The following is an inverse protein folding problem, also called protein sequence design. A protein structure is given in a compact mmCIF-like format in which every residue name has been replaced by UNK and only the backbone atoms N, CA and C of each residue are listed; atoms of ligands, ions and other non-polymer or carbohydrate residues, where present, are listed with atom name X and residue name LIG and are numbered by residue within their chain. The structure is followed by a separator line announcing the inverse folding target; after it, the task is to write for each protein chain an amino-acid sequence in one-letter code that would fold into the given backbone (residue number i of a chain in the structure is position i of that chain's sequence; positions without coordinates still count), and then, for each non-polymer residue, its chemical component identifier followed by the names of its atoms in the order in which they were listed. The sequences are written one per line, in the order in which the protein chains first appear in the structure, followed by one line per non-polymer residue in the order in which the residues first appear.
data_IF_209068843838
#
_entry.id   IF_209068843838
#
_cell.length_a   1.000
_cell.length_b   1.000
_cell.length_c   1.000
_cell.angle_alpha   90.00
_cell.angle_beta   90.00
_cell.angle_gamma   90.00
#
_symmetry.space_group_name_H-M   'P 1'
#
loop_
_entity.id
_entity.type
_entity.pdbx_description
1 polymer ?
#
# COMPACT_ATOMS: atom_id res chain seq x y z
N UNK A 1 38.59 7.32 21.12
CA UNK A 1 39.02 6.58 20.10
C UNK A 1 39.97 7.14 18.56
N UNK A 2 40.91 6.90 18.21
CA UNK A 2 41.21 7.08 16.84
C UNK A 2 40.79 6.63 16.11
N UNK A 3 40.14 6.96 14.68
CA UNK A 3 39.32 5.91 13.72
C UNK A 3 40.49 5.42 12.58
N UNK A 4 40.84 4.50 13.13
CA UNK A 4 42.03 3.71 11.66
C UNK A 4 40.87 3.59 10.64
N UNK A 5 41.14 4.76 10.04
CA UNK A 5 41.01 4.30 8.58
C UNK A 5 39.54 5.42 8.20
N UNK A 6 39.45 6.87 8.32
CA UNK A 6 38.23 7.73 8.27
C UNK A 6 38.58 8.09 6.95
N UNK A 7 37.70 9.48 6.49
CA UNK A 7 37.81 9.51 4.76
C UNK A 7 38.48 11.02 4.89
N UNK A 8 39.96 11.13 4.82
CA UNK A 8 40.99 12.33 4.59
C UNK A 8 40.00 13.61 4.45
N UNK A 9 38.51 13.72 3.35
CA UNK A 9 37.66 14.73 3.33
C UNK A 9 37.35 14.56 3.98
N UNK A 10 36.39 14.25 4.54
CA UNK A 10 35.29 13.92 5.53
C UNK A 10 36.16 14.58 7.13
N UNK A 11 37.30 14.55 7.17
CA UNK A 11 38.27 15.08 8.40
C UNK A 11 38.41 16.66 8.26
N UNK A 12 38.65 16.80 7.05
CA UNK A 12 39.11 18.13 6.86
C UNK A 12 38.00 18.96 7.05
N UNK A 13 36.54 18.64 6.51
CA UNK A 13 36.09 19.34 6.53
C UNK A 13 35.23 19.39 7.72
N UNK A 14 35.17 18.71 8.21
CA UNK A 14 34.87 18.61 10.17
C UNK A 14 35.60 19.57 10.91
N UNK A 15 37.04 19.69 10.89
CA UNK A 15 38.12 20.54 11.06
C UNK A 15 37.59 22.12 10.55
N UNK A 16 36.91 22.10 9.06
CA UNK A 16 36.61 23.43 8.69
C UNK A 16 35.25 23.75 9.23
N UNK A 17 34.63 23.08 9.75
CA UNK A 17 33.18 22.96 10.53
C UNK A 17 33.44 23.74 11.61
N UNK A 18 34.17 22.74 12.55
CA UNK A 18 34.68 23.62 13.95
C UNK A 18 35.38 24.58 14.14
N UNK A 19 36.39 25.26 13.30
CA UNK A 19 36.51 26.30 13.00
C UNK A 19 35.72 27.64 12.63
N UNK A 20 35.06 27.44 11.81
CA UNK A 20 34.29 28.80 11.39
C UNK A 20 33.29 29.06 11.94
N UNK A 21 33.35 31.07 11.30
CA UNK A 21 32.30 31.02 11.88
C UNK A 21 30.83 30.67 11.77
N UNK A 22 29.61 30.82 12.47
CA UNK A 22 27.93 30.02 12.47
C UNK A 22 27.62 30.37 11.00
N UNK A 23 27.82 31.56 10.25
CA UNK A 23 27.46 31.98 9.22
C UNK A 23 28.15 31.66 7.72
N UNK A 24 29.27 31.05 8.26
CA UNK A 24 29.86 29.84 7.28
C UNK A 24 29.94 29.04 6.83
N UNK A 25 29.42 28.15 7.87
CA UNK A 25 29.02 26.37 7.99
C UNK A 25 28.14 25.83 7.21
N UNK A 26 26.79 26.73 6.75
CA UNK A 26 26.24 26.61 5.80
C UNK A 26 26.54 26.01 4.38
N UNK A 27 27.81 26.93 3.86
CA UNK A 27 28.61 27.23 2.82
C UNK A 27 29.67 25.59 2.59
N UNK A 28 29.65 25.39 4.21
CA UNK A 28 31.13 24.46 4.06
C UNK A 28 29.94 23.05 4.00
N UNK A 29 29.36 23.15 4.79
CA UNK A 29 28.14 21.91 4.78
C UNK A 29 27.95 21.39 3.06
N UNK A 30 27.69 22.30 2.35
CA UNK A 30 27.56 22.10 0.45
C UNK A 30 28.12 21.33 0.05
N UNK A 31 29.79 21.04 0.68
CA UNK A 31 30.57 20.58 0.18
C UNK A 31 30.84 18.98 0.54
N UNK A 32 29.75 18.79 1.49
CA UNK A 32 29.58 17.31 1.50
C UNK A 32 28.64 17.00 0.22
N UNK A 33 28.01 17.51 -0.63
CA UNK A 33 27.39 16.72 -1.75
C UNK A 33 28.26 16.47 -3.02
N UNK A 34 29.36 17.27 -2.98
CA UNK A 34 30.32 16.71 -4.15
C UNK A 34 30.98 15.31 -3.65
N UNK A 35 31.15 14.99 -2.35
CA UNK A 35 31.87 13.86 -1.88
C UNK A 35 30.71 13.12 -1.91
N UNK A 36 29.52 12.91 -1.91
CA UNK A 36 28.69 11.73 -1.97
C UNK A 36 28.39 12.29 -3.22
N UNK A 37 28.23 13.07 -3.99
CA UNK A 37 27.75 12.44 -5.54
C UNK A 37 28.96 11.88 -6.47
N UNK A 38 30.22 12.06 -5.78
CA UNK A 38 31.50 11.46 -6.63
C UNK A 38 31.86 10.16 -6.00
N UNK A 39 30.95 9.40 -4.84
CA UNK A 39 31.14 8.31 -4.75
C UNK A 39 30.12 7.24 -5.12
N UNK A 40 29.99 6.03 -5.84
CA UNK A 40 29.14 5.48 -6.48
C UNK A 40 27.98 4.93 -5.35
N UNK A 41 26.46 4.90 -5.70
CA UNK A 41 26.07 4.65 -4.78
C UNK A 41 26.04 3.16 -4.50
N UNK A 42 25.85 2.75 -3.24
CA UNK A 42 25.80 1.48 -2.66
C UNK A 42 26.88 0.54 -2.27
N UNK A 43 27.88 1.38 -3.02
CA UNK A 43 29.56 1.27 -2.25
C UNK A 43 29.81 1.19 -0.99
N UNK A 44 30.89 0.58 -0.95
CA UNK A 44 31.49 0.18 1.07
C UNK A 44 32.30 1.42 1.26
N UNK A 45 32.37 1.89 0.43
CA UNK A 45 33.08 3.46 0.10
C UNK A 45 31.85 4.25 0.63
N UNK A 46 31.22 4.55 0.38
CA UNK A 46 29.44 5.27 0.43
C UNK A 46 29.45 5.00 1.74
N UNK A 47 29.07 3.61 2.15
CA UNK A 47 28.71 3.19 3.56
C UNK A 47 29.82 3.92 4.60
N UNK A 48 30.92 3.34 3.92
CA UNK A 48 31.86 4.23 5.37
C UNK A 48 31.96 5.92 5.00
N UNK A 49 32.18 6.68 4.00
CA UNK A 49 31.52 8.17 4.21
C UNK A 49 30.46 8.67 4.95
N UNK A 50 29.38 7.75 4.89
CA UNK A 50 28.25 8.27 5.35
C UNK A 50 28.34 8.03 7.37
N UNK A 51 29.17 6.98 7.21
CA UNK A 51 29.26 6.53 8.89
C UNK A 51 30.91 7.66 9.30
N UNK A 52 31.52 7.73 8.62
CA UNK A 52 32.29 9.24 9.28
C UNK A 52 31.60 10.67 9.42
N UNK A 53 30.74 10.85 8.41
CA UNK A 53 30.13 12.08 8.08
C UNK A 53 28.98 11.85 9.78
N UNK A 54 28.42 11.10 9.98
CA UNK A 54 27.95 10.57 11.23
C UNK A 54 28.77 10.75 12.64
N UNK A 55 29.89 9.78 12.60
CA UNK A 55 30.98 10.56 13.89
C UNK A 55 31.64 11.78 13.73
N UNK A 56 31.30 12.46 12.93
CA UNK A 56 31.92 13.62 12.96
C UNK A 56 30.32 14.95 13.35
N UNK A 57 29.74 14.21 13.76
CA UNK A 57 28.21 14.97 14.08
C UNK A 57 28.15 16.43 12.66
N UNK A 58 28.65 15.83 11.46
CA UNK A 58 28.23 16.57 10.51
C UNK A 58 26.89 16.86 10.08
N UNK A 59 25.99 15.46 10.35
CA UNK A 59 24.67 15.16 10.23
C UNK A 59 23.87 16.17 11.58
N UNK A 60 23.98 16.36 12.31
CA UNK A 60 24.09 17.22 13.58
C UNK A 60 23.99 18.99 13.82
N UNK A 61 24.82 19.03 12.61
CA UNK A 61 25.18 20.98 11.86
C UNK A 61 24.22 20.69 11.04
N UNK A 62 24.25 19.90 9.99
CA UNK A 62 22.70 19.63 8.78
C UNK A 62 21.87 20.43 9.49
N UNK A 63 21.27 19.21 10.41
CA UNK A 63 20.27 19.65 11.22
C UNK A 63 19.97 20.96 12.41
N UNK A 64 21.18 21.39 12.69
CA UNK A 64 21.21 22.83 13.74
C UNK A 64 21.09 23.93 12.45
N UNK A 65 21.45 23.62 11.28
CA UNK A 65 21.77 25.15 10.22
C UNK A 65 20.57 25.31 9.45
N UNK A 66 19.27 23.82 9.78
CA UNK A 66 17.66 24.32 9.06
C UNK A 66 17.07 24.27 9.95
N UNK A 67 17.50 24.23 11.44
CA UNK A 67 16.56 24.63 12.41
C UNK A 67 16.92 26.56 12.99
N UNK A 68 17.70 26.98 12.23
CA UNK A 68 18.12 28.41 12.36
C UNK A 68 17.39 29.05 11.18
N UNK A 69 16.91 30.19 11.13
CA UNK A 69 16.01 31.55 10.69
C UNK A 69 16.76 31.67 9.33
N UNK A 70 16.31 31.18 8.18
CA UNK A 70 16.46 31.35 6.73
C UNK A 70 17.06 32.95 6.47
N UNK A 71 16.21 33.91 6.94
CA UNK A 71 17.18 34.92 6.93
C UNK A 71 18.61 35.47 7.01
N UNK A 72 18.92 34.61 7.99
CA UNK A 72 20.87 34.99 8.44
C UNK A 72 21.41 33.10 7.57
N UNK A 73 20.76 32.59 6.82
CA UNK A 73 22.29 31.80 6.20
C UNK A 73 21.96 32.35 4.90
N UNK A 74 23.43 32.24 4.76
CA UNK A 74 23.91 32.32 3.51
C UNK A 74 23.08 31.45 2.18
N UNK A 75 22.37 32.07 1.29
CA UNK A 75 21.84 32.11 0.16
C UNK A 75 20.72 31.80 0.33
N UNK A 76 19.92 31.60 1.48
CA UNK A 76 18.18 31.56 1.93
C UNK A 76 17.91 29.94 2.01
N UNK A 77 16.71 30.09 1.10
CA UNK A 77 15.77 29.08 1.04
C UNK A 77 16.77 27.36 0.08
N UNK A 78 17.97 28.32 -1.42
CA UNK A 78 18.27 27.24 -2.19
C UNK A 78 19.39 26.50 -1.28
N UNK A 79 19.96 27.09 -0.14
CA UNK A 79 20.92 26.57 0.78
C UNK A 79 20.43 25.67 1.65
N UNK A 80 19.08 25.95 1.97
CA UNK A 80 18.32 25.20 3.21
C UNK A 80 18.05 23.91 2.53
N UNK A 81 17.47 24.49 1.08
CA UNK A 81 16.65 22.73 0.40
C UNK A 81 18.09 22.09 0.00
N UNK A 82 19.17 22.83 -0.21
CA UNK A 82 20.23 21.49 -0.50
C UNK A 82 20.89 20.78 0.26
N UNK A 83 20.63 21.82 1.97
CA UNK A 83 21.27 20.90 3.05
C UNK A 83 20.20 19.68 3.76
N UNK A 84 18.63 19.90 3.17
CA UNK A 84 17.64 19.06 3.67
C UNK A 84 17.80 17.99 2.90
N UNK A 85 18.79 18.08 1.13
CA UNK A 85 18.99 16.82 0.50
C UNK A 85 20.22 16.22 0.82
N UNK A 86 21.28 16.68 1.47
CA UNK A 86 22.47 16.29 2.05
C UNK A 86 22.12 15.72 3.20
N UNK A 87 21.23 15.83 4.15
CA UNK A 87 20.65 14.93 5.37
C UNK A 87 20.06 14.02 4.71
N UNK A 88 18.53 13.85 3.95
CA UNK A 88 18.20 13.08 3.53
C UNK A 88 19.13 12.05 2.75
N UNK A 89 20.09 12.19 1.91
CA UNK A 89 21.05 11.30 1.89
C UNK A 89 22.05 10.60 2.51
N UNK A 90 22.63 11.13 3.74
CA UNK A 90 23.04 11.27 4.89
C UNK A 90 22.44 10.09 5.78
N UNK A 91 20.92 10.32 5.76
CA UNK A 91 20.53 9.37 6.93
C UNK A 91 20.02 7.97 6.55
N UNK A 92 19.60 8.16 4.87
CA UNK A 92 19.34 6.62 3.92
C UNK A 92 20.29 5.68 4.38
N UNK A 93 19.78 4.71 5.06
CA UNK A 93 20.92 3.73 4.38
C UNK A 93 22.02 3.62 5.32
N UNK A 94 22.04 4.42 6.56
CA UNK A 94 23.02 4.53 7.49
C UNK A 94 22.95 3.39 8.60
N UNK A 95 24.40 2.54 8.43
CA UNK A 95 24.23 1.92 9.85
C UNK A 95 24.94 2.41 11.05
N UNK A 96 24.42 2.93 12.26
CA UNK A 96 25.50 3.84 12.82
C UNK A 96 25.83 2.96 14.05
N UNK A 97 26.70 1.61 14.02
CA UNK A 97 26.74 0.71 14.78
C UNK A 97 26.27 0.78 16.24
N UNK A 98 27.29 0.71 17.34
CA UNK A 98 27.19 0.41 18.32
C UNK A 98 26.53 1.03 19.21
N UNK A 99 26.31 2.58 18.65
CA UNK A 99 25.87 3.86 19.63
C UNK A 99 24.80 4.68 18.44
N UNK A 100 23.61 3.45 17.95
CA UNK A 100 22.65 3.78 16.98
C UNK A 100 21.41 4.77 17.91
N UNK A 101 21.74 4.65 19.01
CA UNK A 101 20.27 4.75 19.71
C UNK A 101 19.78 6.22 19.38
N UNK A 102 20.79 7.25 19.76
CA UNK A 102 20.58 8.40 19.46
C UNK A 102 20.24 8.64 18.26
N UNK A 103 20.73 8.07 17.02
CA UNK A 103 20.25 8.12 15.91
C UNK A 103 18.92 8.07 15.55
N UNK A 104 18.64 6.96 16.23
CA UNK A 104 17.04 6.39 16.01
C UNK A 104 16.24 7.38 16.52
N UNK A 105 16.77 7.84 17.92
CA UNK A 105 15.48 8.64 19.14
C UNK A 105 15.25 10.15 18.98
N UNK A 106 16.90 10.62 19.07
CA UNK A 106 16.64 11.64 18.79
C UNK A 106 16.85 12.53 17.35
N UNK A 107 17.97 12.06 16.59
CA UNK A 107 18.15 13.06 15.13
C UNK A 107 17.74 12.23 13.67
N UNK A 108 16.83 11.30 13.68
CA UNK A 108 16.43 11.04 12.73
C UNK A 108 14.78 11.73 12.89
N UNK A 109 14.08 11.57 14.32
CA UNK A 109 13.00 12.25 14.36
C UNK A 109 13.40 13.72 14.12
N UNK A 110 13.99 14.14 14.82
CA UNK A 110 14.28 15.53 14.70
C UNK A 110 15.04 15.99 13.14
N UNK A 111 15.21 15.05 12.10
CA UNK A 111 15.06 15.55 10.31
C UNK A 111 13.69 15.17 9.97
N UNK A 112 12.95 14.47 10.65
CA UNK A 112 11.67 14.19 10.20
C UNK A 112 11.02 15.64 10.29
N UNK A 113 10.69 16.07 11.68
CA UNK A 113 9.92 17.43 11.97
C UNK A 113 10.46 18.74 11.32
N UNK A 114 11.79 18.87 11.02
CA UNK A 114 12.36 20.19 9.98
C UNK A 114 11.67 20.01 8.33
N UNK A 115 11.61 19.10 8.36
CA UNK A 115 11.21 18.24 6.72
C UNK A 115 9.91 18.87 6.99
N UNK A 116 9.13 18.19 7.95
CA UNK A 116 7.38 18.75 7.92
C UNK A 116 6.91 20.32 8.31
N UNK A 117 8.35 20.83 8.99
CA UNK A 117 8.24 22.65 8.89
C UNK A 117 8.20 23.29 7.96
N UNK A 118 9.01 22.62 6.72
CA UNK A 118 9.11 23.23 5.14
C UNK A 118 8.28 22.98 4.66
N UNK A 119 7.39 21.68 4.82
CA UNK A 119 5.93 21.21 4.08
C UNK A 119 4.91 22.23 4.75
N UNK A 120 4.98 22.68 6.22
CA UNK A 120 3.80 24.01 6.80
C UNK A 120 4.23 25.04 6.35
N UNK A 121 5.47 25.51 6.02
CA UNK A 121 5.59 26.50 5.09
C UNK A 121 5.14 26.96 3.61
N UNK A 122 5.30 26.01 3.06
CA UNK A 122 5.03 25.26 1.50
C UNK A 122 3.37 25.53 1.66
N UNK A 123 3.01 25.24 2.63
CA UNK A 123 0.96 25.27 2.88
C UNK A 123 0.75 26.56 2.78
N UNK A 124 1.40 27.25 3.80
CA UNK A 124 0.99 29.06 4.18
C UNK A 124 1.51 29.96 3.17
N UNK A 125 2.39 29.77 2.39
CA UNK A 125 2.87 30.14 0.98
C UNK A 125 1.67 30.08 -0.14
N UNK A 126 1.33 28.76 0.22
CA UNK A 126 0.18 28.70 -1.15
C UNK A 126 -1.00 28.89 -0.68
N UNK A 127 -1.69 28.99 0.56
CA UNK A 127 -2.99 29.43 1.39
C UNK A 127 -2.92 31.05 1.70
N UNK A 128 -1.72 31.79 1.12
CA UNK A 128 -1.54 33.16 0.86
C UNK A 128 -1.74 33.34 -0.88
N UNK A 129 -1.12 32.29 -1.62
CA UNK A 129 -1.33 32.81 -2.78
C UNK A 129 -2.90 32.33 -2.94
N UNK A 130 -3.49 31.46 -2.72
CA UNK A 130 -5.10 31.58 -2.69
C UNK A 130 -5.84 32.46 -2.45
N UNK A 131 -5.52 33.23 -1.61
CA UNK A 131 -6.48 34.15 -0.73
C UNK A 131 -6.03 35.90 -1.74
N UNK A 132 -4.61 36.19 -2.21
CA UNK A 132 -4.56 37.13 -3.55
C UNK A 132 -5.19 36.35 -4.45
N UNK A 133 -5.66 35.43 -5.34
CA UNK A 133 -5.93 35.22 -6.57
C UNK A 133 -7.38 34.81 -6.46
N UNK A 134 -8.32 34.62 -5.05
CA UNK A 134 -9.39 35.03 -4.65
C UNK A 134 -10.12 36.32 -4.87
N UNK A 135 -9.00 37.51 -4.28
CA UNK A 135 -9.66 39.01 -4.41
C UNK A 135 -9.19 39.46 -6.25
N UNK A 136 -8.02 38.92 -6.75
CA UNK A 136 -8.00 39.10 -8.15
C UNK A 136 -7.72 38.01 -8.97
N UNK A 137 -8.94 37.97 -9.35
CA UNK A 137 -9.00 36.54 -10.63
C UNK A 137 -8.12 37.11 -11.75
N UNK A 138 -7.54 38.09 -12.03
CA UNK A 138 -6.84 38.40 -13.24
C UNK A 138 -5.46 37.85 -12.99
N UNK A 139 -5.49 37.32 -12.33
CA UNK A 139 -4.10 36.32 -11.69
C UNK A 139 -4.09 35.24 -11.90
N UNK A 140 -5.09 34.31 -12.03
CA UNK A 140 -5.34 33.17 -12.55
C UNK A 140 -4.66 32.61 -13.36
N UNK A 141 -5.27 33.48 -14.65
CA UNK A 141 -4.29 33.05 -15.60
C UNK A 141 -3.09 33.04 -15.91
N UNK A 142 -2.25 33.71 -15.38
CA UNK A 142 -0.92 34.15 -14.49
C UNK A 142 -0.13 32.66 -14.00
N UNK A 143 -1.03 32.43 -13.02
CA UNK A 143 -0.58 31.28 -12.10
C UNK A 143 -0.75 29.69 -13.18
N UNK A 144 -1.77 29.63 -13.67
CA UNK A 144 -2.21 28.29 -14.51
C UNK A 144 -0.83 27.90 -15.59
N UNK A 145 -1.00 29.50 -15.99
CA UNK A 145 0.38 29.21 -17.13
C UNK A 145 1.97 29.50 -16.87
N UNK A 146 2.17 29.83 -15.35
CA UNK A 146 3.06 29.82 -14.96
C UNK A 146 4.21 28.29 -15.03
N UNK A 147 5.23 28.35 -15.60
CA UNK A 147 6.26 27.16 -15.72
C UNK A 147 6.44 26.46 -14.32
N UNK A 148 6.83 27.20 -13.23
CA UNK A 148 7.09 27.06 -11.69
C UNK A 148 5.71 26.24 -11.48
N UNK A 149 4.42 26.54 -12.28
CA UNK A 149 3.42 25.97 -11.36
C UNK A 149 3.11 24.44 -11.89
N UNK A 150 3.27 24.06 -13.63
CA UNK A 150 3.77 23.26 -14.22
C UNK A 150 4.17 22.25 -13.47
N UNK A 151 5.26 22.99 -13.05
CA UNK A 151 6.37 22.00 -12.24
C UNK A 151 6.63 21.27 -11.04
N UNK A 152 5.43 22.15 -10.27
CA UNK A 152 4.60 21.91 -8.72
C UNK A 152 4.36 20.92 -8.89
N UNK A 153 3.16 21.23 -10.02
CA UNK A 153 2.14 20.22 -10.27
C UNK A 153 2.63 18.85 -10.48
N UNK A 154 3.51 18.82 -11.36
CA UNK A 154 4.42 17.28 -11.76
C UNK A 154 5.57 16.57 -10.79
N UNK A 155 5.12 17.47 -9.14
CA UNK A 155 6.19 16.37 -8.42
C UNK A 155 5.68 15.43 -8.01
N UNK A 156 6.67 14.76 -7.29
CA UNK A 156 6.39 12.84 -6.76
C UNK A 156 6.41 13.15 -5.14
N UNK A 157 6.39 14.45 -4.61
CA UNK A 157 5.84 14.42 -3.44
C UNK A 157 4.51 14.31 -3.17
N UNK A 158 4.31 13.56 -2.59
CA UNK A 158 2.59 13.35 -2.19
C UNK A 158 2.32 14.96 -1.49
N UNK A 159 2.47 14.80 -0.23
CA UNK A 159 2.07 16.39 0.22
C UNK A 159 2.25 17.53 -0.60
N UNK A 160 3.15 18.02 -1.44
CA UNK A 160 3.30 19.13 -2.02
C UNK A 160 2.54 18.97 -3.32
N UNK A 161 2.15 17.59 -3.91
CA UNK A 161 1.24 17.59 -4.71
C UNK A 161 -0.12 17.61 -4.35
N UNK A 162 -0.47 17.15 -3.18
CA UNK A 162 -1.85 17.42 -2.88
C UNK A 162 -2.01 18.98 -2.61
N UNK A 163 -1.40 19.34 -2.31
CA UNK A 163 -1.54 20.94 -1.80
C UNK A 163 -1.65 21.75 -2.82
N UNK A 164 -0.38 21.31 -4.11
CA UNK A 164 -1.05 22.20 -5.37
C UNK A 164 -2.05 21.37 -6.00
N UNK A 165 -2.36 20.49 -5.85
CA UNK A 165 -3.92 19.74 -6.58
C UNK A 165 -5.20 20.46 -5.57
N UNK A 166 -5.19 20.74 -4.86
CA UNK A 166 -6.11 21.47 -3.78
C UNK A 166 -5.79 23.07 -4.44
N UNK A 167 -5.10 23.75 -3.98
CA UNK A 167 -4.95 24.99 -4.81
C UNK A 167 -5.51 24.74 -5.99
N UNK A 168 -5.26 24.02 -7.57
CA UNK A 168 -5.80 24.07 -8.72
C UNK A 168 -7.11 23.96 -8.41
N UNK A 169 -7.75 23.01 -7.53
CA UNK A 169 -9.53 23.15 -7.67
C UNK A 169 -10.02 24.21 -6.65
N UNK A 170 -9.14 24.73 -5.66
CA UNK A 170 -10.08 26.08 -5.65
C UNK A 170 -10.32 27.04 -6.59
N UNK A 171 -8.87 27.59 -7.37
CA UNK A 171 -8.95 28.05 -8.42
C UNK A 171 -10.08 27.80 -9.41
N UNK A 172 -10.12 26.57 -9.58
CA UNK A 172 -11.34 26.20 -10.76
C UNK A 172 -13.02 26.92 -10.10
N UNK A 173 -13.38 26.68 -8.73
CA UNK A 173 -14.15 26.66 -8.27
C UNK A 173 -14.27 28.48 -7.78
N UNK A 174 -13.54 29.38 -7.57
CA UNK A 174 -13.65 30.16 -8.00
C UNK A 174 -14.14 30.91 -9.08
N UNK A 175 -13.27 30.65 -10.33
CA UNK A 175 -13.74 31.35 -11.75
C UNK A 175 -13.50 30.17 -12.70
N UNK A 176 -14.35 29.47 -12.82
CA UNK A 176 -14.45 28.62 -14.11
C UNK A 176 -14.05 28.50 -15.35
N UNK A 177 -14.49 29.94 -15.97
CA UNK A 177 -14.56 30.70 -17.06
C UNK A 177 -13.03 30.91 -17.72
N UNK A 178 -12.04 30.92 -16.77
CA UNK A 178 -10.71 30.86 -16.99
C UNK A 178 -9.92 29.97 -17.62
N UNK A 179 -10.58 29.01 -17.15
CA UNK A 179 -9.74 27.62 -17.60
C UNK A 179 -9.84 27.69 -19.34
N UNK A 180 -10.78 28.16 -19.64
CA UNK A 180 -10.82 27.75 -21.06
C UNK A 180 -9.81 29.11 -21.93
N UNK A 181 -9.33 30.01 -21.49
CA UNK A 181 -8.54 31.12 -21.86
C UNK A 181 -7.21 30.49 -21.65
N UNK A 182 -6.92 29.44 -21.65
CA UNK A 182 -5.80 29.35 -21.14
C UNK A 182 -5.19 28.21 -22.48
N UNK A 183 -4.05 28.35 -23.06
CA UNK A 183 -3.41 27.89 -24.15
C UNK A 183 -3.53 26.29 -23.93
N UNK A 184 -4.60 26.13 -25.43
CA UNK A 184 -4.97 24.05 -25.32
C UNK A 184 -3.66 23.31 -25.17
N UNK A 185 -2.30 23.56 -25.35
CA UNK A 185 -1.31 22.94 -25.23
C UNK A 185 -0.87 22.98 -23.23
N UNK A 186 -1.29 23.72 -22.64
CA UNK A 186 -1.13 24.33 -21.02
C UNK A 186 -2.10 23.31 -20.11
N UNK A 187 -3.52 23.51 -20.84
CA UNK A 187 -4.51 22.32 -20.52
C UNK A 187 -4.11 21.62 -20.18
N UNK A 188 -4.40 20.63 -21.71
CA UNK A 188 -3.64 19.44 -21.96
C UNK A 188 -2.53 18.67 -21.05
N UNK A 189 -1.40 19.81 -20.69
CA UNK A 189 -0.43 19.18 -19.71
C UNK A 189 -0.93 19.11 -18.34
N UNK A 190 -1.71 19.94 -17.92
CA UNK A 190 -3.01 19.91 -16.67
C UNK A 190 -3.78 18.88 -16.78
N UNK A 191 -4.12 18.37 -17.42
CA UNK A 191 -4.94 17.02 -17.56
C UNK A 191 -4.63 15.98 -17.58
N UNK A 192 -3.23 15.71 -18.65
CA UNK A 192 -2.49 14.77 -18.39
C UNK A 192 -1.73 14.44 -16.91
N UNK A 193 -1.33 15.48 -16.61
CA UNK A 193 -0.70 15.11 -14.81
C UNK A 193 -1.74 15.17 -14.19
N UNK A 194 -2.89 15.07 -14.32
CA UNK A 194 -4.46 14.80 -13.19
C UNK A 194 -4.64 13.58 -13.55
N UNK A 195 -4.22 12.90 -14.46
CA UNK A 195 -4.97 11.45 -14.80
C UNK A 195 -3.79 11.00 -14.85
N UNK A 196 -2.27 10.88 -14.98
CA UNK A 196 -1.76 10.26 -14.47
C UNK A 196 -1.17 9.94 -13.07
N UNK A 197 -1.31 11.31 -12.23
CA UNK A 197 -1.45 11.11 -10.43
C UNK A 197 -2.91 10.46 -10.46
N UNK A 198 -4.22 10.88 -11.04
CA UNK A 198 -4.93 9.25 -10.54
C UNK A 198 -4.59 8.03 -11.13
N UNK A 199 -4.36 7.39 -11.91
CA UNK A 199 -3.88 6.66 -12.04
C UNK A 199 -2.97 6.03 -11.69
N UNK A 200 -1.82 6.25 -10.89
CA UNK A 200 -0.17 5.65 -10.95
C UNK A 200 -0.02 6.55 -9.23
N UNK A 201 -1.15 7.09 -9.07
CA UNK A 201 -0.79 7.32 -7.03
C UNK A 201 -1.40 5.92 -6.50
N UNK A 202 -0.26 5.84 -5.52
CA UNK A 202 -0.78 5.03 -4.39
C UNK A 202 -1.17 5.43 -2.93
N UNK A 203 -1.31 7.16 -3.18
CA UNK A 203 -1.91 7.63 -2.17
C UNK A 203 -3.69 7.25 -2.14
N UNK A 204 -4.60 7.48 -1.04
CA UNK A 204 -6.13 7.50 -1.33
C UNK A 204 -5.98 8.51 -1.18
N UNK A 205 -5.54 9.49 -0.56
CA UNK A 205 -6.08 10.85 -0.30
C UNK A 205 -5.61 11.50 -1.92
N UNK A 206 -4.37 12.01 -1.92
CA UNK A 206 -3.92 12.25 -3.34
C UNK A 206 -5.17 11.75 -4.61
N UNK A 207 -5.86 10.50 -4.86
CA UNK A 207 -6.33 9.93 -5.63
C UNK A 207 -7.66 10.51 -5.44
N UNK A 208 -8.12 10.64 -3.89
CA UNK A 208 -9.66 11.05 -3.96
C UNK A 208 -9.67 12.68 -4.38
N UNK A 209 -8.49 13.50 -3.53
CA UNK A 209 -8.54 14.91 -4.31
C UNK A 209 -8.70 15.07 -5.94
N UNK A 210 -7.65 14.13 -6.56
CA UNK A 210 -7.65 14.31 -8.23
C UNK A 210 -8.95 13.83 -8.86
N UNK A 211 -9.20 12.85 -7.74
CA UNK A 211 -10.99 12.68 -8.76
C UNK A 211 -11.81 13.78 -8.37
N UNK A 212 -12.08 14.10 -7.57
CA UNK A 212 -12.87 15.90 -6.83
C UNK A 212 -12.42 16.42 -8.28
N UNK A 213 -11.19 16.78 -8.56
CA UNK A 213 -10.28 18.06 -9.26
C UNK A 213 -11.49 17.58 -10.80
N UNK A 214 -11.07 16.26 -11.54
CA UNK A 214 -11.54 16.05 -12.87
C UNK A 214 -12.89 16.19 -12.58
N UNK A 215 -14.04 15.84 -11.36
CA UNK A 215 -15.63 16.58 -11.44
C UNK A 215 -15.58 17.58 -11.47
N UNK A 216 -15.06 18.68 -10.53
CA UNK A 216 -15.30 19.67 -10.67
C UNK A 216 -14.82 20.37 -12.38
N UNK A 217 -13.84 19.68 -12.87
CA UNK A 217 -13.17 19.90 -14.04
C UNK A 217 -14.43 19.38 -15.25
N UNK A 218 -15.23 18.43 -15.46
CA UNK A 218 -16.19 18.14 -15.96
C UNK A 218 -17.53 18.75 -15.84
N UNK A 219 -18.00 19.01 -14.62
CA UNK A 219 -18.84 20.14 -14.53
C UNK A 219 -19.02 20.87 -14.49
N UNK A 220 -17.62 21.67 -15.06
CA UNK A 220 -17.55 23.21 -15.57
C UNK A 220 -17.29 23.57 -17.13
N UNK A 221 -17.01 22.14 -17.95
CA UNK A 221 -16.53 22.57 -18.75
C UNK A 221 -16.95 21.11 -19.70
N UNK A 222 -18.28 21.21 -20.90
CA UNK A 222 -18.27 19.88 -21.51
C UNK A 222 -16.88 19.64 -22.67
N UNK A 223 -16.08 20.59 -22.96
CA UNK A 223 -15.47 20.64 -23.98
C UNK A 223 -14.40 19.60 -23.39
N UNK A 224 -13.46 19.70 -21.84
CA UNK A 224 -12.77 18.92 -21.38
C UNK A 224 -13.48 17.17 -21.50
N UNK A 225 -14.84 16.68 -20.84
CA UNK A 225 -15.58 15.93 -21.27
C UNK A 225 -15.09 15.48 -22.74
N UNK A 226 -15.16 16.13 -23.63
CA UNK A 226 -15.34 15.93 -25.19
C UNK A 226 -13.55 15.68 -25.35
N UNK A 227 -12.92 16.15 -25.10
CA UNK A 227 -11.32 15.96 -24.48
C UNK A 227 -10.97 14.52 -24.58
N UNK A 228 -11.66 14.13 -22.67
CA UNK A 228 -11.02 12.61 -22.18
C UNK A 228 -12.60 12.05 -22.70
N UNK A 229 -13.04 12.23 -23.53
CA UNK A 229 -14.07 11.07 -24.46
C UNK A 229 -13.01 10.90 -25.91
N UNK A 230 -12.30 11.56 -26.50
CA UNK A 230 -11.80 11.36 -28.18
C UNK A 230 -10.57 10.80 -27.92
N UNK A 231 -9.42 11.19 -26.89
CA UNK A 231 -8.70 10.68 -26.79
C UNK A 231 -8.51 9.21 -26.42
N UNK A 232 -7.76 8.54 -27.46
CA UNK A 232 -7.27 7.10 -26.92
C UNK A 232 -6.67 6.43 -25.74
N UNK A 233 -5.89 7.74 -24.96
CA UNK A 233 -5.48 7.50 -23.72
C UNK A 233 -5.84 7.04 -22.63
N UNK A 234 -7.36 7.46 -22.70
CA UNK A 234 -8.30 7.88 -21.45
C UNK A 234 -9.29 6.04 -21.78
N UNK A 235 -9.19 5.38 -22.56
CA UNK A 235 -9.94 4.13 -22.43
C UNK A 235 -9.70 3.21 -21.07
N UNK A 236 -8.82 3.36 -20.00
CA UNK A 236 -8.61 2.82 -18.75
C UNK A 236 -10.01 3.37 -17.93
N UNK A 237 -10.27 4.48 -17.91
CA UNK A 237 -11.26 5.83 -17.51
C UNK A 237 -12.54 4.98 -17.62
N UNK A 238 -12.54 4.26 -18.70
CA UNK A 238 -14.06 3.81 -18.87
C UNK A 238 -14.20 2.08 -18.83
N UNK A 239 -13.17 1.52 -18.52
CA UNK A 239 -13.16 -0.08 -17.33
C UNK A 239 -13.39 0.54 -16.09
N UNK A 240 -12.92 1.61 -15.37
CA UNK A 240 -13.53 1.99 -14.54
C UNK A 240 -14.72 2.67 -13.78
N UNK A 241 -15.84 2.58 -15.15
CA UNK A 241 -16.87 3.18 -15.17
C UNK A 241 -17.86 1.64 -15.22
N UNK A 242 -17.47 0.55 -15.58
CA UNK A 242 -17.96 -0.64 -15.08
C UNK A 242 -19.07 -0.73 -14.04
N UNK A 243 -20.36 -0.61 -13.68
CA UNK A 243 -20.88 -0.70 -12.39
C UNK A 243 -20.50 -1.34 -11.46
N UNK A 244 -19.31 -1.15 -10.64
CA UNK A 244 -18.99 -1.80 -9.46
C UNK A 244 -20.40 -1.51 -8.62
N UNK A 245 -21.66 -2.55 -8.55
CA UNK A 245 -22.30 -2.35 -8.03
C UNK A 245 -22.29 -1.44 -6.74
N UNK A 246 -23.06 -0.59 -5.99
CA UNK A 246 -23.53 -0.24 -5.32
C UNK A 246 -22.89 -1.19 -3.67
N UNK A 247 -23.47 -2.24 -4.13
CA UNK A 247 -23.22 -3.36 -3.23
C UNK A 247 -22.38 -3.91 -2.85
N UNK A 248 -20.96 -3.83 -3.68
CA UNK A 248 -19.70 -4.79 -3.65
C UNK A 248 -18.84 -3.17 -2.93
N UNK A 249 -19.26 -2.32 -2.93
CA UNK A 249 -18.20 -1.07 -2.47
C UNK A 249 -19.09 -0.85 -0.72
N UNK A 250 -19.92 -1.06 -0.53
CA UNK A 250 -20.04 -1.40 0.93
C UNK A 250 -20.14 -2.49 1.73
N UNK A 251 -20.23 -3.51 0.98
CA UNK A 251 -19.50 -4.91 1.53
C UNK A 251 -18.02 -4.31 1.91
N UNK A 252 -17.35 -3.83 0.86
CA UNK A 252 -16.12 -3.76 1.05
C UNK A 252 -15.56 -2.91 2.46
N UNK A 253 -16.33 -1.28 2.54
CA UNK A 253 -16.59 -0.56 3.36
C UNK A 253 -16.92 -1.14 4.93
N UNK A 254 -18.02 -2.15 5.08
CA UNK A 254 -18.26 -3.29 5.92
C UNK A 254 -17.45 -4.01 6.32
N UNK A 255 -16.58 -4.44 5.42
CA UNK A 255 -15.18 -5.64 5.88
C UNK A 255 -13.90 -4.78 6.36
N UNK A 256 -13.62 -3.43 5.47
CA UNK A 256 -12.97 -2.33 6.49
C UNK A 256 -13.65 -1.82 7.86
N UNK A 257 -14.42 -1.73 7.79
CA UNK A 257 -14.73 -1.05 9.17
C UNK A 257 -14.96 -2.49 10.03
N UNK A 258 -15.34 -3.71 9.78
CA UNK A 258 -15.15 -4.81 10.66
C UNK A 258 -13.43 -4.58 10.81
N UNK A 259 -12.95 -4.83 9.96
CA UNK A 259 -11.02 -5.34 10.63
C UNK A 259 -10.89 -4.27 11.93
N UNK A 260 -10.97 -3.41 11.60
CA UNK A 260 -10.32 -2.02 12.22
C UNK A 260 -11.36 -2.31 13.63
N UNK A 261 -12.53 -2.46 13.82
CA UNK A 261 -13.31 -3.07 14.75
C UNK A 261 -12.66 -3.84 16.01
N UNK A 262 -12.34 -5.02 15.43
CA UNK A 262 -11.82 -6.26 15.30
C UNK A 262 -10.20 -6.01 15.77
N UNK A 263 -9.22 -4.74 15.26
CA UNK A 263 -8.53 -4.57 15.51
C UNK A 263 -8.36 -3.84 17.12
N UNK A 264 -8.85 -2.56 17.06
CA UNK A 264 -9.42 -2.09 18.24
C UNK A 264 -9.87 -2.87 19.30
N UNK A 265 -10.43 -3.99 19.17
CA UNK A 265 -11.15 -4.82 20.06
C UNK A 265 -10.08 -5.70 20.83
N UNK A 266 -9.29 -5.87 19.55
CA UNK A 266 -7.71 -6.58 20.22
C UNK A 266 -7.09 -5.51 20.85
N UNK A 267 -6.74 -4.44 20.33
CA UNK A 267 -5.60 -3.39 21.53
C UNK A 267 -6.28 -3.32 22.73
N UNK A 268 -7.88 -3.09 22.88
CA UNK A 268 -8.50 -3.26 24.05
C UNK A 268 -8.27 -3.97 24.97
N UNK A 269 -8.24 -5.70 24.54
CA UNK A 269 -8.13 -6.76 25.38
C UNK A 269 -6.64 -6.71 25.92
N UNK A 270 -5.96 -6.25 24.84
CA UNK A 270 -4.42 -6.61 24.98
C UNK A 270 -3.74 -5.35 26.62
N UNK A 271 -4.87 -4.36 26.07
CA UNK A 271 -4.36 -3.05 27.20
C UNK A 271 -5.33 -3.66 28.48
N UNK A 272 -6.19 -4.11 28.28
CA UNK A 272 -6.87 -4.95 29.63
C UNK A 272 -6.28 -5.90 30.55
N UNK A 273 -5.40 -6.86 29.43
CA UNK A 273 -4.29 -7.81 30.24
C UNK A 273 -3.22 -7.35 30.64
N UNK A 274 -2.67 -6.35 30.06
CA UNK A 274 -1.40 -5.37 30.74
C UNK A 274 -2.13 -5.19 32.15
N UNK A 275 -3.61 -4.39 32.00
CA UNK A 275 -3.68 -3.48 33.24
C UNK A 275 -3.91 -4.83 34.22
N UNK A 276 -4.09 -5.94 34.05
CA UNK A 276 -4.60 -6.80 34.79
C UNK A 276 -3.34 -7.93 35.50
N UNK A 277 -2.49 -7.47 34.98
CA UNK A 277 -1.17 -7.60 34.88
C UNK A 277 -0.45 -6.99 36.25
N UNK A 278 -0.54 -5.96 35.92
CA UNK A 278 0.00 -4.60 36.68
C UNK A 278 -0.62 -4.72 38.18
N UNK A 279 -2.11 -4.17 37.88
CA UNK A 279 -3.13 -5.00 39.00
C UNK A 279 -2.34 -6.18 40.14
N UNK A 280 -2.12 -7.24 39.31
CA UNK A 280 -2.41 -8.79 39.96
C UNK A 280 -0.61 -8.38 40.88
N UNK A 281 0.34 -7.82 40.29
CA UNK A 281 1.28 -7.63 40.65
C UNK A 281 1.92 -6.07 41.98
N UNK A 282 0.93 -5.29 41.71
CA UNK A 282 0.48 -4.47 43.04
C UNK A 282 -0.25 -4.84 43.91
N UNK A 283 -1.22 -5.73 43.62
CA UNK A 283 -2.18 -6.78 44.83
C UNK A 283 -0.92 -7.82 45.68
N UNK A 284 0.21 -8.02 44.57
CA UNK A 284 0.95 -9.44 45.45
C UNK A 284 1.97 -8.46 45.86
N UNK A 285 2.33 -7.54 45.63
CA UNK A 285 3.78 -6.56 46.19
C UNK A 285 3.02 -5.84 47.21
N UNK A 286 1.85 -5.57 47.53
CA UNK A 286 1.30 -4.97 48.78
C UNK A 286 0.95 -6.10 49.53
N UNK A 287 0.75 -7.49 49.17
CA UNK A 287 0.69 -8.69 50.39
C UNK A 287 2.24 -9.07 50.85
N UNK A 288 3.26 -8.92 49.52
CA UNK A 288 4.52 -8.99 50.15
C UNK A 288 5.25 -8.30 51.29
N UNK A 289 4.70 -7.09 50.82
CA UNK A 289 4.90 -5.81 52.53
C UNK A 289 4.55 -6.24 53.60
N UNK A 290 2.70 -6.76 53.79
CA UNK A 290 2.63 -7.48 55.35
C UNK A 290 2.73 -8.85 55.92
N UNK A 291 3.30 -9.78 54.93
CA UNK A 291 3.36 -11.47 55.49
C UNK A 291 4.67 -11.62 56.39
N UNK A 292 4.72 -12.33 57.18
CA UNK A 292 6.09 -12.90 57.56
C UNK A 292 6.93 -13.64 56.24
N UNK A 293 8.05 -13.76 56.39
CA UNK A 293 8.68 -14.31 55.42
C UNK A 293 8.53 -15.82 55.46
N UNK A 294 8.31 -16.57 56.49
CA UNK A 294 8.27 -18.09 56.35
C UNK A 294 6.97 -18.62 55.96
N UNK A 295 5.91 -17.50 55.99
CA UNK A 295 4.46 -18.22 55.48
C UNK A 295 4.62 -17.64 54.00
N UNK A 296 5.50 -16.70 53.82
CA UNK A 296 5.52 -16.20 52.12
C UNK A 296 6.54 -17.20 51.44
N UNK A 297 7.17 -18.17 52.00
CA UNK A 297 7.84 -19.67 51.26
C UNK A 297 6.82 -20.33 50.99
N UNK A 298 5.97 -20.84 51.81
CA UNK A 298 5.21 -21.64 51.66
C UNK A 298 4.15 -21.37 50.26
N UNK A 299 2.91 -20.19 50.65
CA UNK A 299 2.44 -19.64 49.52
C UNK A 299 2.84 -19.91 48.35
N UNK A 300 4.23 -19.57 47.82
CA UNK A 300 5.25 -19.11 46.81
C UNK A 300 5.44 -21.07 46.03
N UNK A 301 5.66 -21.95 47.10
CA UNK A 301 5.72 -23.29 46.66
C UNK A 301 4.38 -23.76 45.76
N UNK A 302 3.45 -23.27 47.19
CA UNK A 302 1.98 -23.92 46.15
C UNK A 302 1.62 -23.42 45.29
N UNK A 303 2.02 -21.81 44.77
CA UNK A 303 1.68 -21.37 43.35
C UNK A 303 2.29 -21.78 42.79
N UNK A 304 3.99 -22.05 42.75
CA UNK A 304 4.60 -23.22 41.73
C UNK A 304 4.04 -24.55 41.13
N UNK A 305 3.77 -24.89 42.24
CA UNK A 305 2.90 -26.38 42.24
C UNK A 305 2.16 -26.01 41.49
N UNK A 306 1.12 -24.93 41.61
CA UNK A 306 -0.30 -25.05 40.76
C UNK A 306 0.29 -24.48 39.28
N UNK A 307 0.88 -24.07 38.95
CA UNK A 307 1.29 -23.53 38.30
C UNK A 307 2.14 -24.34 36.79
N UNK A 308 2.79 -25.13 37.97
CA UNK A 308 2.91 -26.31 37.09
C UNK A 308 1.99 -27.55 36.59
N UNK A 309 1.37 -27.43 37.50
CA UNK A 309 0.14 -28.78 37.07
C UNK A 309 -0.52 -28.32 35.92
N UNK A 310 -0.75 -26.71 35.97
CA UNK A 310 -1.44 -25.99 34.62
C UNK A 310 -0.72 -26.21 33.46
N UNK A 311 0.52 -25.67 33.58
CA UNK A 311 1.59 -25.75 32.28
C UNK A 311 1.53 -27.77 32.01
N UNK A 312 1.51 -28.60 32.44
CA UNK A 312 1.45 -30.00 32.32
C UNK A 312 0.06 -30.18 31.68
N UNK A 313 -1.09 -29.83 32.40
CA UNK A 313 -2.42 -30.18 32.08
C UNK A 313 -2.34 -29.41 30.27
N UNK A 314 -2.04 -28.04 30.07
CA UNK A 314 -2.06 -27.46 28.98
C UNK A 314 -1.17 -28.13 27.75
N UNK A 315 0.28 -28.66 28.28
CA UNK A 315 1.12 -29.66 27.45
C UNK A 315 0.43 -30.79 26.75
N UNK A 316 -0.02 -31.61 27.56
CA UNK A 316 -0.68 -32.96 27.68
C UNK A 316 -1.86 -32.78 26.62
N UNK A 317 -2.75 -31.82 26.60
CA UNK A 317 -3.71 -31.33 25.82
C UNK A 317 -3.22 -30.84 24.28
N UNK A 318 -2.16 -29.88 24.31
CA UNK A 318 -1.21 -29.64 23.40
C UNK A 318 -0.89 -31.11 22.36
N UNK A 319 -0.05 -31.76 23.10
CA UNK A 319 0.48 -33.00 22.69
C UNK A 319 -0.80 -33.59 21.94
N UNK A 320 -1.78 -34.44 22.78
CA UNK A 320 -2.72 -34.91 22.03
C UNK A 320 -3.36 -33.87 21.04
N UNK A 321 -3.44 -33.13 20.89
CA UNK A 321 -4.64 -31.51 19.43
C UNK A 321 -3.10 -32.34 18.08
N UNK A 322 -2.17 -32.19 18.44
CA UNK A 322 -0.74 -32.51 17.68
C UNK A 322 -0.74 -34.02 16.94
N UNK A 323 -0.71 -34.88 17.59
CA UNK A 323 -0.73 -36.41 17.27
C UNK A 323 -2.02 -36.59 16.64
N UNK A 324 -3.46 -35.53 16.95
CA UNK A 324 -4.37 -36.05 16.29
C UNK A 324 -4.29 -35.29 15.16
N UNK A 325 -3.85 -33.94 15.24
CA UNK A 325 -3.46 -33.11 13.48
C UNK A 325 -2.87 -33.70 12.49
N UNK A 326 -1.69 -34.79 12.95
CA UNK A 326 -1.06 -35.88 12.46
C UNK A 326 -1.76 -36.61 11.95
N UNK A 327 -2.79 -37.62 12.66
CA UNK A 327 -3.05 -38.35 11.99
C UNK A 327 -4.53 -38.39 11.43
N UNK A 328 -4.86 -37.01 11.05
CA UNK A 328 -6.24 -36.66 10.71
C UNK A 328 -6.31 -36.12 9.21
N UNK A 329 -5.22 -36.19 8.46
CA UNK A 329 -5.20 -36.41 6.71
C UNK A 329 -5.27 -37.98 6.35
N UNK A 330 -4.61 -38.90 7.10
CA UNK A 330 -4.81 -40.40 6.76
C UNK A 330 -6.25 -41.01 7.32
N UNK A 331 -6.82 -40.64 8.24
CA UNK A 331 -8.25 -40.65 8.53
C UNK A 331 -9.31 -40.13 7.17
N UNK A 332 -9.30 -39.19 6.85
CA UNK A 332 -9.59 -38.25 5.79
C UNK A 332 -9.56 -38.87 4.35
N UNK A 333 -8.27 -39.66 3.92
CA UNK A 333 -8.31 -40.45 2.97
C UNK A 333 -8.66 -41.93 2.78
N UNK A 334 -8.67 -42.54 4.17
CA UNK A 334 -9.35 -43.13 4.03
C UNK A 334 -10.68 -43.52 4.23
N UNK A 335 -11.48 -42.47 4.97
CA UNK A 335 -12.65 -42.19 4.69
C UNK A 335 -13.48 -41.85 3.22
N UNK A 336 -12.59 -41.29 2.44
CA UNK A 336 -12.81 -40.61 0.83
C UNK A 336 -12.59 -42.21 0.31
N UNK A 337 -11.84 -43.08 0.63
CA UNK A 337 -11.13 -44.44 -0.08
C UNK A 337 -12.61 -45.39 0.28
N UNK A 338 -13.10 -45.59 1.64
CA UNK A 338 -14.40 -46.47 1.72
C UNK A 338 -15.36 -45.48 1.12
N UNK A 339 -15.79 -44.40 1.03
CA UNK A 339 -16.76 -43.77 0.20
C UNK A 339 -16.87 -44.06 -0.75
N UNK A 340 -16.02 -44.04 -1.67
CA UNK A 340 -15.22 -44.22 -2.92
C UNK A 340 -15.52 -45.60 -3.76
N UNK A 341 -15.23 -46.54 -2.64
CA UNK A 341 -15.29 -48.15 -2.56
C UNK A 341 -17.06 -48.16 -2.71
N UNK A 342 -17.32 -48.09 -1.61
CA UNK A 342 -18.96 -48.02 -1.47
C UNK A 342 -20.01 -47.73 -3.20
N UNK A 343 -19.43 -46.29 -2.88
CA UNK A 343 -20.19 -45.94 -4.49
C UNK A 343 -19.58 -46.60 -5.51
N UNK A 344 -18.48 -47.42 -5.70
CA UNK A 344 -18.79 -48.02 -7.11
C UNK A 344 -19.00 -49.24 -6.79
N UNK A 345 -19.25 -49.97 -5.93
CA UNK A 345 -19.87 -51.40 -5.69
C UNK A 345 -21.28 -51.18 -6.06
N UNK A 346 -21.55 -49.94 -5.28
CA UNK A 346 -23.32 -49.79 -5.40
C UNK A 346 -23.51 -49.43 -7.60
N UNK A 347 -22.55 -49.04 -7.79
CA UNK A 347 -22.54 -48.58 -9.23
C UNK A 347 -22.29 -49.92 -10.21
N UNK A 348 -21.33 -50.69 -9.35
CA UNK A 348 -21.17 -52.69 -10.47
C UNK A 348 -22.77 -53.00 -9.89
N UNK A 349 -22.98 -52.60 -8.89
CA UNK A 349 -24.41 -53.95 -8.56
C UNK A 349 -26.00 -53.49 -9.69
N UNK A 350 -25.65 -52.20 -9.54
CA UNK A 350 -26.68 -51.59 -10.71
C UNK A 350 -26.18 -51.74 -11.98
N UNK A 351 -25.27 -51.68 -12.81
CA UNK A 351 -24.66 -52.54 -13.93
C UNK A 351 -25.29 -53.82 -13.83
N UNK A 352 -24.94 -54.36 -13.20
CA UNK A 352 -25.33 -56.05 -13.40
C UNK A 352 -26.73 -56.50 -12.85
N UNK A 353 -27.65 -55.75 -12.30
CA UNK A 353 -28.80 -55.41 -12.49
C UNK A 353 -29.47 -55.19 -14.08
N UNK A 354 -29.23 -54.36 -14.51
CA UNK A 354 -29.29 -53.58 -15.65
C UNK A 354 -28.92 -54.61 -17.04
N UNK A 355 -27.74 -54.97 -16.60
CA UNK A 355 -27.21 -56.30 -17.29
C UNK A 355 -28.35 -57.78 -17.69
N UNK A 356 -28.85 -58.06 -16.25
CA UNK A 356 -29.52 -58.85 -16.00
C UNK A 356 -31.27 -58.33 -16.74
N UNK A 357 -31.36 -57.39 -16.21
CA UNK A 357 -33.07 -57.34 -17.50
C UNK A 357 -33.19 -57.06 -18.45
N UNK A 358 -31.70 -56.75 -19.60
CA UNK A 358 -31.30 -57.18 -20.56
C UNK A 358 -30.96 -58.87 -21.17
N UNK A 359 -31.51 -59.57 -21.63
CA UNK A 359 -31.53 -60.75 -22.20
C UNK A 359 -30.80 -60.52 -23.24
N UNK A 360 -29.91 -61.10 -23.77
CA UNK A 360 -29.60 -61.07 -25.14
C UNK A 360 -30.60 -61.18 -26.20
N UNK A 361 -30.51 -60.49 -26.62
CA UNK A 361 -31.56 -60.20 -27.85
C UNK A 361 -31.45 -61.47 -29.00
N UNK A 362 -32.34 -62.51 -29.26
CA UNK A 362 -32.51 -63.37 -30.02
C UNK A 362 -33.25 -62.72 -31.05
N UNK A 363 -32.60 -61.59 -32.50
CA UNK A 363 -33.52 -61.18 -33.03
C UNK A 363 -34.67 -61.27 -33.51
N UNK A 364 -36.16 -60.73 -34.19
CA UNK A 364 -36.66 -61.46 -35.23
C UNK A 364 -36.66 -62.28 -35.96
N UNK A 365 -36.78 -63.64 -35.83
CA UNK A 365 -36.55 -64.48 -36.88
C UNK A 365 -36.97 -65.08 -38.64
N UNK A 366 -38.13 -63.46 -38.59
CA UNK A 366 -38.90 -63.34 -39.91
C UNK A 366 -38.77 -62.01 -40.47
N UNK A 367 -37.58 -61.13 -40.34
CA UNK A 367 -36.57 -60.03 -40.92
C UNK A 367 -35.46 -60.47 -42.03
N UNK A 368 -35.76 -61.34 -43.11
CA UNK A 368 -34.88 -61.62 -43.51
C UNK A 368 -34.34 -60.81 -44.58
N UNK A 369 -32.83 -60.74 -45.36
CA UNK A 369 -32.71 -59.32 -45.64
C UNK A 369 -33.58 -58.79 -47.66
N UNK A 370 -33.94 -60.45 -47.69
CA UNK A 370 -35.23 -60.00 -48.79
C UNK A 370 -36.50 -59.59 -48.40
N UNK A 371 -36.74 -59.73 -47.37
CA UNK A 371 -37.70 -59.30 -47.12
C UNK A 371 -38.00 -57.58 -46.77
N UNK A 372 -36.73 -57.36 -46.55
CA UNK A 372 -36.51 -55.89 -46.34
C UNK A 372 -36.45 -55.42 -48.21
N UNK A 373 -36.02 -56.06 -48.47
CA UNK A 373 -35.83 -55.77 -49.99
C UNK A 373 -37.39 -55.35 -50.33
N UNK A 374 -38.24 -55.92 -50.52
CA UNK A 374 -39.70 -56.20 -50.99
C UNK A 374 -40.45 -55.06 -49.98
N UNK A 375 -39.88 -55.14 -48.97
CA UNK A 375 -40.95 -53.64 -48.11
C UNK A 375 -40.17 -52.59 -49.03
N UNK A 376 -38.83 -52.30 -49.14
CA UNK A 376 -38.49 -51.22 -49.96
C UNK A 376 -38.95 -50.94 -51.01
N UNK A 377 -38.80 -52.09 -51.90
CA UNK A 377 -39.66 -51.96 -52.89
C UNK A 377 -40.76 -51.66 -53.12
N UNK A 378 -41.68 -51.73 -52.09
CA UNK A 378 -43.16 -51.17 -51.79
C UNK A 378 -43.18 -49.97 -51.93
N UNK A 379 -42.38 -49.13 -51.29
CA UNK A 379 -42.55 -47.61 -50.41
C UNK A 379 -41.72 -46.96 -51.76
N UNK A 380 -40.87 -47.58 -52.55
CA UNK A 380 -40.31 -46.96 -53.61
C UNK A 380 -42.09 -46.92 -54.40
N UNK A 381 -42.05 -47.96 -54.75
CA UNK A 381 -43.48 -47.81 -55.82
C UNK A 381 -44.44 -47.30 -55.73
N UNK A 382 -44.76 -46.84 -54.01
CA UNK A 382 -45.86 -46.22 -53.52
C UNK A 382 -45.53 -44.16 -53.50
N UNK A 383 -44.27 -44.04 -53.46
CA UNK A 383 -43.71 -42.73 -53.77
C UNK A 383 -43.12 -42.36 -55.29
N UNK A 384 -43.40 -43.28 -56.22
CA UNK A 384 -43.14 -42.71 -57.47
C UNK A 384 -45.06 -43.14 -58.16
N UNK A 385 -45.89 -43.22 -57.51
CA UNK A 385 -47.19 -43.23 -57.85
C UNK A 385 -47.65 -41.93 -57.59
N UNK A 386 -47.28 -41.28 -56.21
CA UNK A 386 -47.80 -40.17 -55.51
C UNK A 386 -46.42 -38.87 -55.68
N UNK A 387 -45.97 -38.76 -57.15
CA UNK A 387 -44.96 -37.76 -56.75
C UNK A 387 -45.58 -36.21 -56.10
N UNK A 388 -44.84 -36.15 -55.24
CA UNK A 388 -45.39 -34.18 -54.76
C UNK A 388 -44.70 -33.61 -55.36
N UNK A 389 -45.00 -32.25 -56.23
CA UNK A 389 -44.84 -31.18 -57.21
C UNK A 389 -43.74 -30.29 -56.44
N UNK A 390 -42.59 -30.34 -55.75
CA UNK A 390 -41.56 -29.69 -55.19
C UNK A 390 -41.56 -28.44 -56.15
N UNK A 391 -41.99 -27.31 -55.73
CA UNK A 391 -41.34 -26.43 -56.58
C UNK A 391 -41.22 -24.87 -55.40
N UNK A 392 -40.19 -24.58 -55.23
CA UNK A 392 -39.78 -23.62 -54.48
C UNK A 392 -39.46 -23.35 -53.27
N UNK A 393 -38.15 -23.67 -52.32
CA UNK A 393 -37.03 -22.30 -52.89
C UNK A 393 -35.84 -23.43 -52.34
#
# INVERSE_FOLDING_TARGET
MKPTGTDPRILSLAAEVAKSPEQNVPVILLKLKEIINNTPLGSSELKKVKQDIYCYDLIQYCLLVLSQDCSRIQGGWTTISQLTQILSHCCVGLEPGEDGEEFYKELLPSAGEEKDKLLHFFQIVTDSLFWLLGGHTQLIQNVLQSDHFLHLLQTDNVQIGATVMILLQNILQINSGDLLKIEGKILHSILDEILFKLLSTPSPVLRSITTKLLLVLAESHQEILILLRLSACYKVLLSINAPVTRSKRTKALLELNRQKEEKDLRLRLQLQRQRAMRLSRESRLSMLEIVHPGQLEKYNREMEEKSALTIQKHWRGYRERKNFRQQRPALTEYKAAVTLQRAVLKFLAKCRKKNKLFAPWHGLQELTDDRRAELKQQVDDYVRRHPVCMFLC
#
